data_IF_817794377086
#
_entry.id   IF_817794377086
#
_cell.length_a   1.000
_cell.length_b   1.000
_cell.length_c   1.000
_cell.angle_alpha   90.00
_cell.angle_beta   90.00
_cell.angle_gamma   90.00
#
_symmetry.space_group_name_H-M   'P 1'
#
loop_
_entity.id
_entity.type
_entity.pdbx_description
1 polymer ?
#
# COMPACT_ATOMS: atom_id res chain seq x y z
N UNK A 1 -40.84 81.12 37.20
CA UNK A 1 -39.16 81.65 37.11
C UNK A 1 -39.06 80.11 37.79
N UNK A 2 -37.88 79.43 37.36
CA UNK A 2 -37.44 77.79 37.45
C UNK A 2 -37.54 76.66 36.25
N UNK A 3 -37.14 77.01 34.77
CA UNK A 3 -36.98 75.68 33.95
C UNK A 3 -36.20 75.05 34.32
N UNK A 4 -36.17 73.75 34.52
CA UNK A 4 -35.37 72.30 34.89
C UNK A 4 -35.12 71.67 33.55
N UNK A 5 -33.82 71.95 33.61
CA UNK A 5 -33.07 71.29 31.85
C UNK A 5 -32.75 70.55 32.46
N UNK A 6 -32.78 69.03 31.68
CA UNK A 6 -32.47 67.55 32.11
C UNK A 6 -31.51 67.38 31.30
N UNK A 7 -30.42 67.16 31.94
CA UNK A 7 -28.71 66.53 31.73
C UNK A 7 -28.99 65.21 30.78
N UNK A 8 -29.30 64.58 30.17
CA UNK A 8 -28.92 63.78 29.21
C UNK A 8 -27.65 63.22 29.01
N UNK A 9 -27.12 62.17 30.39
CA UNK A 9 -25.36 61.84 29.98
C UNK A 9 -26.02 60.43 28.79
N UNK A 10 -24.89 60.78 27.66
CA UNK A 10 -25.05 59.46 26.90
C UNK A 10 -23.79 58.72 27.45
N UNK A 11 -23.95 57.79 27.82
CA UNK A 11 -22.72 56.61 28.14
C UNK A 11 -22.17 56.10 26.50
N UNK A 12 -21.27 56.26 26.29
CA UNK A 12 -20.09 55.40 25.38
C UNK A 12 -20.34 53.81 25.29
N UNK A 13 -21.09 53.08 24.78
CA UNK A 13 -21.43 52.14 25.15
C UNK A 13 -19.59 51.41 24.22
N UNK A 14 -19.00 50.83 25.03
CA UNK A 14 -18.24 50.23 24.00
C UNK A 14 -18.26 49.17 23.09
N UNK A 15 -17.66 48.59 22.07
CA UNK A 15 -18.25 47.63 21.34
C UNK A 15 -17.88 46.82 21.54
N UNK A 16 -18.25 45.47 21.83
CA UNK A 16 -17.82 44.11 22.19
C UNK A 16 -16.82 43.16 21.01
N UNK A 17 -15.35 43.06 21.63
CA UNK A 17 -14.88 42.23 21.06
C UNK A 17 -15.31 41.22 20.26
N UNK A 18 -15.23 41.22 18.84
CA UNK A 18 -15.94 40.34 17.85
C UNK A 18 -15.55 39.02 17.99
N UNK A 19 -16.06 37.69 17.43
CA UNK A 19 -15.28 36.67 18.18
C UNK A 19 -14.36 36.25 16.41
N UNK A 20 -13.16 36.24 16.92
CA UNK A 20 -12.12 35.91 16.20
C UNK A 20 -12.65 35.18 15.46
N UNK A 21 -12.53 35.28 13.51
CA UNK A 21 -12.99 34.20 12.57
C UNK A 21 -11.60 33.42 12.54
N UNK A 22 -11.84 32.22 13.30
CA UNK A 22 -10.83 30.59 12.68
C UNK A 22 -10.77 30.59 11.93
N UNK A 23 -9.85 31.52 11.06
CA UNK A 23 -9.67 30.72 9.54
C UNK A 23 -10.08 29.32 9.26
N UNK A 24 -10.65 28.61 8.28
CA UNK A 24 -10.92 27.52 8.57
C UNK A 24 -9.34 27.00 7.70
N UNK A 25 -9.20 25.28 8.17
CA UNK A 25 -7.96 24.53 8.07
C UNK A 25 -8.30 24.81 6.52
N UNK A 26 -6.78 24.43 5.52
CA UNK A 26 -6.44 24.24 4.79
C UNK A 26 -6.28 22.80 4.30
N UNK A 27 -6.55 22.69 2.89
CA UNK A 27 -6.53 20.85 2.35
C UNK A 27 -6.07 20.06 3.05
N UNK A 28 -4.67 21.02 3.00
CA UNK A 28 -3.11 20.19 3.26
C UNK A 28 -3.11 19.94 5.20
N UNK A 29 -3.66 21.11 5.92
CA UNK A 29 -3.77 20.90 6.97
C UNK A 29 -4.55 19.68 7.53
N UNK A 30 -5.71 19.49 6.43
CA UNK A 30 -6.66 18.62 6.91
C UNK A 30 -6.44 16.91 6.15
N UNK A 31 -5.45 17.28 5.32
CA UNK A 31 -4.83 15.75 5.08
C UNK A 31 -4.12 15.38 5.76
N UNK A 32 -2.89 16.03 6.28
CA UNK A 32 -2.04 15.87 7.32
C UNK A 32 -2.73 15.45 8.74
N UNK A 33 -3.74 16.40 9.17
CA UNK A 33 -4.46 15.30 10.29
C UNK A 33 -5.31 14.04 10.03
N UNK A 34 -5.80 14.05 8.98
CA UNK A 34 -6.71 12.66 8.46
C UNK A 34 -5.21 11.30 8.56
N UNK A 35 -4.05 11.73 7.88
CA UNK A 35 -3.37 10.87 7.63
C UNK A 35 -2.76 9.91 8.98
N UNK A 36 -2.36 10.98 9.58
CA UNK A 36 -1.95 11.02 11.43
C UNK A 36 -3.77 9.87 11.86
N UNK A 37 -4.27 10.44 11.89
CA UNK A 37 -5.54 9.97 12.26
C UNK A 37 -5.59 8.49 12.14
N UNK A 38 -6.07 8.54 10.69
CA UNK A 38 -5.74 7.02 9.78
C UNK A 38 -5.07 5.84 10.35
N UNK A 39 -3.79 6.47 10.72
CA UNK A 39 -2.73 5.49 11.21
C UNK A 39 -2.64 5.16 12.17
N UNK A 40 -3.39 5.97 13.21
CA UNK A 40 -3.15 5.70 14.78
C UNK A 40 -4.35 4.78 14.85
N UNK A 41 -5.65 4.58 13.86
CA UNK A 41 -6.60 3.97 13.98
C UNK A 41 -8.05 4.49 14.75
N UNK A 42 -8.13 6.34 14.97
CA UNK A 42 -8.81 6.81 15.60
C UNK A 42 -10.02 6.63 15.40
N UNK A 43 -10.86 7.05 16.49
CA UNK A 43 -12.57 6.46 16.16
C UNK A 43 -12.96 7.70 15.48
N UNK A 44 -13.75 8.07 14.58
CA UNK A 44 -14.21 9.25 14.00
C UNK A 44 -13.29 9.07 12.44
N UNK A 45 -12.11 9.04 12.57
CA UNK A 45 -11.09 9.06 11.41
C UNK A 45 -11.90 8.99 9.75
N UNK A 46 -12.98 7.77 10.03
CA UNK A 46 -14.04 7.51 8.68
C UNK A 46 -14.84 8.69 8.59
N UNK A 47 -15.38 9.46 9.57
CA UNK A 47 -16.38 10.30 9.87
C UNK A 47 -16.03 11.43 9.41
N UNK A 48 -14.83 12.06 9.92
CA UNK A 48 -14.46 12.93 9.72
C UNK A 48 -13.92 13.22 7.96
N UNK A 49 -13.13 12.26 7.52
CA UNK A 49 -12.90 12.07 5.95
C UNK A 49 -14.17 12.14 5.42
N UNK A 50 -14.97 11.70 5.73
CA UNK A 50 -16.03 11.59 4.46
C UNK A 50 -16.80 12.78 4.49
N UNK A 51 -17.26 13.41 6.08
CA UNK A 51 -17.74 14.97 5.54
C UNK A 51 -16.82 15.85 5.13
N UNK A 52 -15.41 15.94 5.14
CA UNK A 52 -14.60 16.89 4.05
C UNK A 52 -14.52 16.30 2.77
N UNK A 53 -14.86 14.83 2.37
CA UNK A 53 -15.36 14.18 0.94
C UNK A 53 -16.45 15.20 0.48
N UNK A 54 -17.36 15.04 1.16
CA UNK A 54 -18.84 15.83 0.83
C UNK A 54 -18.67 16.68 1.08
N UNK A 55 -17.58 17.71 1.14
CA UNK A 55 -17.80 19.13 1.45
C UNK A 55 -16.87 19.58 0.17
N UNK A 56 -15.33 19.82 0.59
CA UNK A 56 -14.58 20.90 -0.44
C UNK A 56 -13.58 19.78 -0.64
N UNK A 57 -13.26 18.50 -0.47
CA UNK A 57 -12.17 18.13 0.06
C UNK A 57 -11.17 17.38 -1.16
N UNK A 58 -12.52 17.00 -2.61
CA UNK A 58 -11.40 16.80 -3.15
C UNK A 58 -11.06 15.46 -3.12
N UNK A 59 -9.93 15.09 -4.20
CA UNK A 59 -8.82 13.94 -4.00
C UNK A 59 -8.36 13.39 -3.18
N UNK A 60 -8.00 14.63 -2.16
CA UNK A 60 -7.50 14.42 -1.17
C UNK A 60 -7.97 14.09 -0.12
N UNK A 61 -9.37 14.52 -0.36
CA UNK A 61 -10.26 13.65 1.02
C UNK A 61 -10.67 12.42 0.68
N UNK A 62 -10.90 11.70 -0.68
CA UNK A 62 -11.61 10.55 -0.81
C UNK A 62 -10.00 9.54 -0.99
N UNK A 63 -8.90 10.12 -0.83
CA UNK A 63 -7.35 9.15 -0.59
C UNK A 63 -7.35 9.30 1.05
N UNK A 64 -7.84 9.88 1.82
CA UNK A 64 -7.87 10.08 3.44
C UNK A 64 -8.89 9.55 3.39
N UNK A 65 -9.97 9.15 3.11
CA UNK A 65 -11.11 8.25 3.40
C UNK A 65 -10.39 6.52 3.52
N UNK A 66 -9.86 6.35 2.34
CA UNK A 66 -9.04 5.18 1.61
C UNK A 66 -8.45 4.48 3.01
N UNK A 67 -7.30 5.58 3.57
CA UNK A 67 -6.77 5.51 4.66
C UNK A 67 -7.44 5.35 5.80
N UNK A 68 -8.20 5.95 6.44
CA UNK A 68 -9.06 6.21 7.14
C UNK A 68 -9.66 4.04 7.51
N UNK A 69 -10.35 3.91 6.22
CA UNK A 69 -10.84 2.54 5.91
C UNK A 69 -9.55 1.70 6.14
N UNK A 70 -8.64 1.77 5.93
CA UNK A 70 -7.42 0.71 5.52
C UNK A 70 -6.97 0.53 6.96
N UNK A 71 -6.76 2.20 8.42
CA UNK A 71 -6.53 1.92 9.58
C UNK A 71 -7.87 1.20 10.35
N UNK A 72 -8.93 1.30 10.03
CA UNK A 72 -10.36 0.36 10.70
C UNK A 72 -10.11 -0.87 10.02
N UNK A 73 -8.92 -1.60 9.42
CA UNK A 73 -8.56 -2.89 9.13
C UNK A 73 -10.14 -3.00 8.11
N UNK A 74 -11.05 -1.97 7.34
CA UNK A 74 -12.03 -2.52 6.44
C UNK A 74 -11.02 -2.34 4.82
N UNK A 75 -10.81 -3.01 4.31
CA UNK A 75 -9.88 -3.17 2.90
C UNK A 75 -10.54 -2.98 2.10
N UNK A 76 -12.31 -4.08 1.97
CA UNK A 76 -12.73 -3.55 0.93
C UNK A 76 -13.86 -2.22 0.76
N UNK A 77 -13.76 -1.55 1.73
CA UNK A 77 -13.83 -0.35 1.59
C UNK A 77 -13.25 1.06 1.57
N UNK A 78 -12.08 0.27 1.88
CA UNK A 78 -10.60 1.21 1.37
C UNK A 78 -10.43 1.45 0.01
N UNK A 79 -10.73 0.25 -0.32
CA UNK A 79 -10.68 -0.12 -2.07
C UNK A 79 -11.74 0.65 -2.76
N UNK A 80 -13.03 0.74 -2.52
CA UNK A 80 -14.02 1.49 -3.03
C UNK A 80 -13.55 3.25 -3.05
N UNK A 81 -12.82 3.77 -1.75
CA UNK A 81 -12.41 5.10 -1.31
C UNK A 81 -11.36 5.43 -2.25
N UNK A 82 -10.15 4.62 -2.35
CA UNK A 82 -9.55 4.86 -3.12
C UNK A 82 -9.62 4.53 -5.18
N UNK A 83 -10.34 4.02 -5.35
CA UNK A 83 -11.07 3.79 -6.81
C UNK A 83 -11.86 5.01 -7.16
N UNK A 84 -12.01 5.47 -5.81
CA UNK A 84 -13.32 6.86 -5.99
C UNK A 84 -12.16 7.88 -6.05
N UNK A 85 -11.26 8.34 -5.66
CA UNK A 85 -9.87 9.53 -5.71
C UNK A 85 -9.38 8.83 -6.82
N UNK A 86 -9.17 7.66 -7.40
CA UNK A 86 -8.54 7.65 -8.31
C UNK A 86 -9.13 7.87 -9.93
N UNK A 87 -10.56 7.73 -10.21
CA UNK A 87 -11.46 8.42 -11.41
C UNK A 87 -11.76 9.39 -11.12
N UNK A 88 -11.62 10.39 -9.59
CA UNK A 88 -11.63 12.32 -9.94
C UNK A 88 -10.29 12.24 -10.39
N UNK A 89 -9.51 11.46 -9.95
CA UNK A 89 -8.41 12.62 -10.25
C UNK A 89 -7.71 12.27 -11.80
N UNK A 90 -8.18 10.99 -12.40
CA UNK A 90 -7.91 10.63 -13.58
C UNK A 90 -8.92 11.77 -14.68
N UNK A 91 -10.28 11.90 -13.83
CA UNK A 91 -10.69 12.89 -14.97
C UNK A 91 -10.18 14.19 -14.87
N UNK A 92 -9.31 14.54 -14.07
CA UNK A 92 -8.65 15.76 -13.49
C UNK A 92 -7.48 16.00 -14.53
N UNK A 93 -6.82 15.03 -14.99
CA UNK A 93 -5.54 14.44 -15.91
C UNK A 93 -4.63 14.35 -14.60
N UNK A 94 -4.99 14.21 -13.19
CA UNK A 94 -3.85 14.22 -12.34
C UNK A 94 -3.03 13.06 -12.55
N UNK A 95 -1.83 12.90 -12.09
CA UNK A 95 -0.71 11.79 -12.43
C UNK A 95 -0.90 11.24 -11.24
N UNK A 96 -1.33 11.57 -10.09
CA UNK A 96 -1.84 10.61 -9.26
C UNK A 96 -2.68 9.58 -8.98
N UNK A 97 -3.82 9.56 -10.03
CA UNK A 97 -4.30 8.62 -10.20
C UNK A 97 -3.97 6.98 -10.50
N UNK A 98 -2.40 7.09 -10.78
CA UNK A 98 -2.38 5.36 -11.04
C UNK A 98 -1.77 5.03 -9.40
N UNK A 99 -1.32 5.71 -8.68
CA UNK A 99 -1.18 5.19 -7.46
C UNK A 99 -1.85 5.31 -6.65
N UNK A 100 -3.30 5.97 -6.58
CA UNK A 100 -4.52 5.52 -6.40
C UNK A 100 -5.34 4.70 -6.51
N UNK A 101 -5.43 3.76 -8.06
CA UNK A 101 -5.32 2.60 -8.41
C UNK A 101 -4.77 1.43 -7.93
N UNK A 102 -3.03 1.70 -7.99
CA UNK A 102 -2.51 0.66 -7.47
C UNK A 102 -2.88 0.51 -5.62
N UNK A 103 -3.02 1.65 -4.78
CA UNK A 103 -3.96 1.52 -3.74
C UNK A 103 -4.84 0.62 -3.24
N UNK A 104 -5.54 1.08 -4.66
CA UNK A 104 -7.24 0.23 -4.43
C UNK A 104 -6.92 -1.75 -4.57
N UNK A 105 -5.96 -1.40 -5.66
CA UNK A 105 -5.37 -3.07 -6.18
C UNK A 105 -5.06 -3.86 -4.82
N UNK A 106 -3.91 -2.97 -3.80
CA UNK A 106 -3.69 -3.75 -2.83
C UNK A 106 -4.54 -3.75 -1.80
N UNK A 107 -5.49 -3.00 -1.28
CA UNK A 107 -6.12 -3.46 -0.63
C UNK A 107 -7.28 -4.01 -0.77
N UNK A 108 -7.84 -3.85 -2.39
CA UNK A 108 -8.59 -5.44 -2.84
C UNK A 108 -7.96 -7.16 -2.21
N UNK A 109 -6.51 -6.74 -2.90
CA UNK A 109 -5.59 -8.30 -2.04
C UNK A 109 -5.29 -8.34 -0.81
N UNK A 110 -5.74 -7.42 -0.19
CA UNK A 110 -6.10 -7.88 1.07
C UNK A 110 -7.68 -8.17 1.37
N UNK A 111 -8.32 -7.56 0.77
CA UNK A 111 -9.45 -8.24 0.58
C UNK A 111 -10.22 -9.29 0.48
N UNK A 112 -9.24 -10.28 -0.08
CA UNK A 112 -9.39 -11.75 -0.92
C UNK A 112 -9.86 -11.15 -2.24
N UNK A 113 -10.21 -9.84 -2.86
CA UNK A 113 -11.34 -10.00 -4.12
C UNK A 113 -10.68 -9.59 -5.32
N UNK A 114 -9.57 -10.89 -5.60
CA UNK A 114 -8.56 -10.95 -6.52
C UNK A 114 -8.94 -10.77 -8.16
N UNK A 115 -10.32 -11.22 -8.20
CA UNK A 115 -10.46 -10.76 -9.99
C UNK A 115 -10.52 -8.93 -10.08
N UNK A 116 -11.57 -8.89 -9.02
CA UNK A 116 -11.52 -7.08 -8.99
C UNK A 116 -10.31 -6.48 -8.66
N UNK A 117 -8.78 -6.87 -8.05
CA UNK A 117 -8.03 -6.56 -8.11
C UNK A 117 -7.36 -6.36 -9.01
N UNK A 118 -6.55 -7.39 -10.25
CA UNK A 118 -6.70 -7.68 -11.34
C UNK A 118 -7.28 -6.51 -12.25
N UNK A 119 -8.52 -6.56 -12.38
CA UNK A 119 -9.05 -5.01 -12.77
C UNK A 119 -8.79 -4.04 -12.70
N UNK A 120 -8.60 -3.35 -11.50
CA UNK A 120 -8.28 -2.13 -11.05
C UNK A 120 -6.92 -1.73 -11.24
N UNK A 121 -5.89 -3.01 -11.23
CA UNK A 121 -4.31 -2.87 -11.25
C UNK A 121 -4.68 -3.07 -12.57
N UNK A 122 -4.85 -3.38 -13.61
CA UNK A 122 -5.45 -3.56 -15.07
C UNK A 122 -5.47 -2.06 -15.72
N UNK A 123 -6.43 -1.37 -14.78
CA UNK A 123 -6.38 0.40 -15.11
C UNK A 123 -5.44 1.01 -15.09
N UNK A 124 -4.75 0.65 -13.79
CA UNK A 124 -3.18 1.66 -13.22
C UNK A 124 -2.29 1.52 -14.59
N UNK A 125 -2.25 0.08 -14.92
CA UNK A 125 -0.91 0.12 -16.10
C UNK A 125 -1.11 0.39 -17.00
N UNK A 126 -2.32 0.45 -17.77
CA UNK A 126 -2.78 1.70 -19.23
C UNK A 126 -2.57 3.11 -18.50
N UNK A 127 -2.23 3.32 -17.59
CA UNK A 127 -1.88 4.87 -17.47
C UNK A 127 -0.31 5.20 -16.84
N UNK A 128 0.41 3.96 -16.36
CA UNK A 128 1.71 4.02 -16.06
C UNK A 128 2.58 3.85 -17.19
N UNK A 129 1.89 3.61 -18.88
CA UNK A 129 3.46 3.93 -19.54
C UNK A 129 4.49 4.31 -19.88
N UNK A 130 4.96 5.77 -18.90
CA UNK A 130 6.22 6.36 -18.88
C UNK A 130 6.70 6.24 -17.67
N UNK A 131 6.44 5.34 -16.64
CA UNK A 131 6.59 5.48 -15.65
C UNK A 131 7.08 4.22 -14.91
N UNK A 132 8.14 3.60 -15.50
CA UNK A 132 8.75 2.02 -15.73
C UNK A 132 8.69 1.34 -14.27
N UNK A 133 9.22 2.30 -12.96
CA UNK A 133 9.21 1.83 -11.73
C UNK A 133 8.13 1.58 -10.99
N UNK A 134 6.85 2.19 -11.29
CA UNK A 134 6.10 2.42 -10.84
C UNK A 134 4.96 1.52 -11.77
N UNK A 135 5.02 0.85 -13.13
CA UNK A 135 4.67 -0.03 -13.61
C UNK A 135 5.16 -1.97 -12.78
N UNK A 136 6.71 -1.79 -12.81
CA UNK A 136 6.85 -2.99 -12.12
C UNK A 136 5.90 -3.81 -10.77
N UNK A 137 5.68 -2.74 -10.03
CA UNK A 137 4.88 -2.80 -8.47
C UNK A 137 3.44 -2.89 -8.97
N UNK A 138 2.75 -2.53 -10.19
CA UNK A 138 1.39 -2.59 -10.20
C UNK A 138 1.67 -4.29 -11.19
N UNK A 139 2.39 -4.63 -11.73
CA UNK A 139 2.34 -5.69 -12.34
C UNK A 139 2.84 -6.84 -11.90
N UNK A 140 3.79 -6.78 -10.38
CA UNK A 140 3.83 -7.24 -8.99
C UNK A 140 2.40 -7.43 -8.54
N UNK A 141 2.03 -6.62 -8.15
CA UNK A 141 0.53 -6.81 -7.68
C UNK A 141 -0.24 -7.49 -8.07
N UNK A 142 -0.60 -7.42 -9.45
CA UNK A 142 -1.19 -8.14 -10.26
C UNK A 142 -1.30 -9.18 -10.54
N UNK A 143 0.06 -9.76 -10.75
CA UNK A 143 0.73 -10.89 -10.67
C UNK A 143 0.63 -11.92 -9.25
N UNK A 144 0.28 -11.28 -8.38
CA UNK A 144 -0.34 -11.72 -6.62
C UNK A 144 -1.87 -12.20 -6.39
N UNK A 145 -2.63 -11.08 -7.64
CA UNK A 145 -4.08 -11.42 -7.84
C UNK A 145 -4.56 -12.66 -8.63
N UNK A 146 -3.56 -12.37 -9.77
CA UNK A 146 -3.87 -13.95 -10.65
C UNK A 146 -2.88 -15.03 -10.30
N UNK A 147 -2.05 -15.16 -9.07
CA UNK A 147 -2.09 -16.50 -8.36
C UNK A 147 -3.00 -16.58 -7.59
N UNK A 148 -3.44 -15.68 -6.60
CA UNK A 148 -4.27 -16.66 -5.68
C UNK A 148 -5.81 -16.82 -6.63
N UNK A 149 -6.00 -16.65 -8.09
CA UNK A 149 -7.08 -17.05 -8.62
C UNK A 149 -6.53 -18.40 -9.25
N UNK A 150 -5.66 -19.06 -9.06
CA UNK A 150 -4.85 -19.97 -9.91
C UNK A 150 -4.15 -19.47 -11.40
N UNK A 151 -4.38 -18.57 -11.69
CA UNK A 151 -3.60 -18.00 -12.89
C UNK A 151 -2.04 -17.84 -12.99
N UNK A 152 -1.18 -18.88 -12.70
CA UNK A 152 -0.36 -18.87 -12.80
C UNK A 152 0.23 -18.64 -14.21
N UNK A 153 -0.14 -18.99 -15.10
CA UNK A 153 0.42 -18.24 -16.88
C UNK A 153 0.48 -16.66 -16.59
N UNK A 154 -0.55 -16.16 -16.20
CA UNK A 154 -0.87 -13.85 -16.18
C UNK A 154 0.07 -14.03 -15.68
N UNK A 155 0.19 -14.99 -13.83
CA UNK A 155 1.48 -14.18 -12.64
C UNK A 155 2.06 -14.26 -13.43
N UNK A 156 3.06 -15.53 -14.16
CA UNK A 156 4.38 -15.16 -14.09
C UNK A 156 4.73 -14.31 -15.75
N UNK A 157 3.81 -14.23 -16.92
CA UNK A 157 4.05 -13.02 -17.89
C UNK A 157 4.44 -11.67 -17.10
N UNK A 158 3.17 -11.60 -16.25
CA UNK A 158 2.94 -9.98 -15.22
C UNK A 158 4.65 -9.96 -14.49
N UNK A 159 5.08 -10.80 -13.62
CA UNK A 159 6.45 -10.97 -12.87
C UNK A 159 7.54 -10.75 -14.05
N UNK A 160 7.63 -11.69 -15.20
CA UNK A 160 8.96 -11.58 -16.08
C UNK A 160 9.16 -10.16 -17.02
N UNK A 161 7.35 -9.15 -16.94
CA UNK A 161 7.34 -7.75 -17.49
C UNK A 161 8.19 -7.04 -16.18
N UNK A 162 7.61 -7.44 -14.90
CA UNK A 162 8.06 -6.74 -13.99
C UNK A 162 9.54 -6.38 -13.64
N UNK A 163 10.41 -7.44 -13.82
CA UNK A 163 11.63 -7.64 -13.58
C UNK A 163 12.67 -6.94 -15.03
N UNK A 164 11.81 -7.35 -16.36
CA UNK A 164 12.42 -6.17 -17.00
C UNK A 164 12.33 -4.79 -16.81
N UNK A 165 11.67 -4.17 -16.35
CA UNK A 165 11.07 -2.61 -16.16
C UNK A 165 11.41 -2.01 -14.93
N UNK A 166 11.55 -3.08 -13.88
CA UNK A 166 11.89 -2.74 -12.55
C UNK A 166 12.97 -3.84 -12.08
N UNK A 167 14.04 -3.76 -13.10
CA UNK A 167 15.25 -5.00 -11.94
C UNK A 167 15.66 -4.69 -11.16
N UNK A 168 15.93 -3.64 -10.01
CA UNK A 168 16.33 -3.31 -8.80
C UNK A 168 15.28 -3.80 -7.69
N UNK A 169 14.01 -3.94 -8.27
CA UNK A 169 13.11 -4.52 -7.12
C UNK A 169 13.02 -6.37 -7.04
N UNK A 170 13.56 -6.34 -5.66
CA UNK A 170 14.02 -7.59 -5.02
C UNK A 170 12.60 -8.61 -5.46
N UNK A 171 11.21 -7.45 -4.74
CA UNK A 171 10.33 -8.20 -4.64
C UNK A 171 9.37 -9.16 -6.00
N UNK A 172 9.84 -8.32 -6.87
CA UNK A 172 9.81 -8.90 -8.70
C UNK A 172 10.56 -10.33 -8.25
N UNK A 173 11.59 -10.17 -8.64
CA UNK A 173 12.46 -11.46 -7.99
C UNK A 173 12.37 -12.49 -7.39
N UNK A 174 11.85 -12.49 -6.27
CA UNK A 174 11.52 -13.08 -5.42
C UNK A 174 10.25 -14.05 -5.83
N UNK A 175 9.04 -13.47 -6.11
CA UNK A 175 7.82 -13.81 -6.39
C UNK A 175 7.74 -14.75 -7.92
N UNK A 176 8.86 -14.32 -8.91
CA UNK A 176 8.81 -15.00 -9.96
C UNK A 176 9.98 -16.54 -9.99
N UNK A 177 10.92 -16.05 -8.90
CA UNK A 177 11.41 -17.19 -8.76
C UNK A 177 10.82 -18.52 -7.54
N UNK A 178 9.89 -17.68 -6.87
CA UNK A 178 9.09 -18.66 -6.03
C UNK A 178 8.36 -19.33 -6.48
N UNK A 179 7.62 -18.73 -7.61
CA UNK A 179 7.09 -19.28 -9.00
C UNK A 179 7.50 -20.12 -9.53
N UNK A 180 8.25 -19.80 -10.47
CA UNK A 180 9.35 -20.97 -11.50
C UNK A 180 9.46 -22.18 -10.51
N UNK A 181 10.24 -21.75 -9.23
CA UNK A 181 10.42 -23.03 -8.73
C UNK A 181 9.04 -24.21 -8.36
N UNK A 182 7.72 -23.89 -8.10
CA UNK A 182 6.64 -24.22 -7.82
C UNK A 182 6.11 -25.18 -9.25
N UNK A 183 6.54 -24.41 -10.30
CA UNK A 183 6.04 -24.76 -11.87
C UNK A 183 7.78 -25.57 -11.96
N UNK A 184 8.29 -26.09 -11.10
CA UNK A 184 9.47 -27.11 -11.77
C UNK A 184 10.68 -26.74 -12.81
N UNK A 185 10.48 -24.99 -12.99
CA UNK A 185 11.47 -24.48 -13.98
C UNK A 185 12.56 -24.50 -12.92
N UNK A 186 13.50 -25.05 -12.44
CA UNK A 186 14.65 -25.25 -11.88
C UNK A 186 15.57 -24.16 -11.99
N UNK A 187 15.89 -23.92 -13.44
CA UNK A 187 16.92 -22.87 -13.77
C UNK A 187 16.47 -21.23 -13.98
N UNK A 188 15.41 -21.17 -14.34
CA UNK A 188 14.76 -19.71 -14.15
C UNK A 188 14.28 -19.29 -12.66
N UNK A 189 14.22 -20.36 -11.88
CA UNK A 189 14.39 -20.38 -10.37
C UNK A 189 15.25 -20.11 -9.77
N UNK A 190 16.33 -20.36 -9.93
CA UNK A 190 17.98 -20.23 -9.56
C UNK A 190 18.26 -18.92 -9.76
N UNK A 191 18.01 -18.36 -11.17
CA UNK A 191 18.47 -17.50 -11.80
C UNK A 191 17.75 -16.26 -10.83
N UNK A 192 16.40 -16.44 -10.71
CA UNK A 192 15.75 -15.00 -10.42
C UNK A 192 15.53 -15.14 -8.78
N UNK A 193 15.89 -16.44 -7.58
CA UNK A 193 16.45 -16.57 -6.45
C UNK A 193 17.91 -15.82 -6.31
N UNK A 194 18.48 -16.12 -6.78
CA UNK A 194 19.93 -15.39 -6.87
C UNK A 194 20.00 -14.10 -6.90
N UNK A 195 19.36 -13.35 -7.75
CA UNK A 195 18.81 -11.68 -7.84
C UNK A 195 18.56 -10.99 -6.97
N UNK A 196 17.07 -12.12 -6.66
CA UNK A 196 16.25 -11.45 -5.16
C UNK A 196 17.49 -11.52 -4.26
N UNK A 197 18.34 -12.36 -3.52
CA UNK A 197 19.03 -12.11 -2.64
C UNK A 197 20.11 -11.36 -2.53
N UNK A 198 20.56 -11.37 -4.02
CA UNK A 198 21.50 -10.13 -3.88
C UNK A 198 20.94 -8.93 -3.85
N UNK A 199 19.67 -8.34 -4.35
CA UNK A 199 18.98 -7.17 -3.71
C UNK A 199 18.96 -6.97 -2.74
N UNK A 200 18.18 -8.06 -1.80
CA UNK A 200 17.88 -7.63 -0.29
C UNK A 200 17.77 -9.08 -0.02
N UNK A 201 19.73 -8.99 0.91
CA UNK A 201 20.12 -10.37 1.01
C UNK A 201 19.33 -10.33 2.80
N UNK A 202 18.71 -9.29 3.57
CA UNK A 202 18.48 -9.63 4.92
C UNK A 202 17.09 -9.80 4.62
N UNK A 203 16.49 -9.50 3.39
CA UNK A 203 15.05 -10.06 3.32
C UNK A 203 14.47 -11.63 4.06
N UNK A 204 13.69 -12.03 4.95
CA UNK A 204 13.32 -13.27 5.31
C UNK A 204 13.00 -13.86 4.36
N UNK A 205 12.13 -13.70 3.67
CA UNK A 205 11.21 -14.43 2.78
C UNK A 205 12.08 -14.40 1.17
N UNK A 206 12.82 -13.43 1.17
CA UNK A 206 13.68 -13.96 -0.16
C UNK A 206 15.13 -15.33 0.44
N UNK A 207 15.39 -15.15 1.87
CA UNK A 207 16.58 -15.91 2.25
C UNK A 207 15.25 -17.38 2.56
N UNK A 208 14.47 -17.45 2.97
CA UNK A 208 13.66 -18.66 2.85
C UNK A 208 13.60 -19.21 1.33
N UNK A 209 13.05 -18.93 0.11
CA UNK A 209 12.93 -18.85 -1.09
C UNK A 209 14.54 -19.62 -1.36
N UNK A 210 15.41 -18.81 -1.26
CA UNK A 210 16.49 -18.71 -1.87
C UNK A 210 17.34 -20.16 -0.72
N UNK A 211 17.05 -20.51 0.55
CA UNK A 211 17.25 -21.54 1.29
C UNK A 211 16.66 -23.35 0.34
N UNK A 212 15.45 -22.51 0.03
CA UNK A 212 14.73 -24.05 -0.43
C UNK A 212 15.62 -24.17 -1.54
N UNK A 213 15.93 -23.38 -2.87
CA UNK A 213 16.56 -23.79 -4.09
C UNK A 213 17.83 -23.78 -3.39
N UNK A 214 18.56 -23.60 -2.83
CA UNK A 214 19.90 -24.37 -1.96
C UNK A 214 19.93 -25.81 -2.03
N UNK A 215 18.81 -25.82 -0.84
CA UNK A 215 18.61 -27.12 -0.91
C UNK A 215 18.44 -28.34 -1.66
N UNK A 216 17.45 -28.02 -2.69
CA UNK A 216 16.89 -28.26 -4.09
C UNK A 216 18.30 -28.44 -4.78
N UNK A 217 19.04 -28.11 -4.40
CA UNK A 217 20.48 -28.22 -5.66
C UNK A 217 21.54 -29.57 -4.68
N UNK A 218 21.48 -30.05 -3.63
CA UNK A 218 22.30 -30.24 -2.48
C UNK A 218 23.03 -29.67 -1.60
N UNK A 219 23.06 -28.34 -1.32
CA UNK A 219 23.70 -27.54 -1.09
C UNK A 219 22.97 -27.39 0.46
N UNK A 220 23.22 -28.07 1.74
CA UNK A 220 22.40 -28.46 2.59
C UNK A 220 22.66 -27.40 3.59
N UNK A 221 24.37 -26.99 3.62
CA UNK A 221 24.86 -26.06 4.57
C UNK A 221 24.42 -24.50 3.93
N UNK A 222 24.13 -24.45 2.99
CA UNK A 222 23.89 -23.04 2.54
C UNK A 222 22.31 -23.04 2.39
N UNK A 223 22.02 -24.10 2.45
CA UNK A 223 20.59 -24.04 3.05
C UNK A 223 20.01 -23.37 4.78
N UNK A 224 20.70 -24.23 5.39
CA UNK A 224 20.63 -24.43 6.60
C UNK A 224 21.13 -22.90 7.18
N UNK A 225 22.51 -22.03 6.35
CA UNK A 225 22.46 -20.95 6.86
C UNK A 225 21.21 -19.44 6.52
N UNK A 226 20.63 -19.73 5.30
CA UNK A 226 20.04 -18.44 4.68
C UNK A 226 18.26 -19.38 5.78
N UNK A 227 18.33 -20.54 6.37
CA UNK A 227 16.93 -20.48 7.11
C UNK A 227 17.45 -20.04 8.30
N UNK A 228 18.41 -20.08 8.92
CA UNK A 228 18.70 -19.92 10.22
C UNK A 228 18.54 -18.33 10.57
N UNK A 229 18.60 -17.52 9.29
CA UNK A 229 19.14 -16.25 9.30
C UNK A 229 17.73 -15.58 8.84
N UNK A 230 16.79 -16.12 8.53
CA UNK A 230 15.48 -15.50 8.22
C UNK A 230 14.79 -16.25 9.47
N UNK A 231 14.83 -17.10 9.93
CA UNK A 231 14.48 -17.41 11.56
C UNK A 231 14.44 -16.39 12.52
N UNK A 232 15.99 -16.80 12.47
CA UNK A 232 15.93 -15.22 13.54
C UNK A 232 15.82 -13.65 13.13
N UNK A 233 15.79 -13.57 12.02
CA UNK A 233 15.45 -12.13 11.47
C UNK A 233 14.20 -11.79 12.10
N UNK A 234 12.85 -12.67 11.63
CA UNK A 234 11.64 -12.47 11.83
C UNK A 234 11.01 -14.07 12.45
N UNK A 235 11.03 -14.47 13.34
CA UNK A 235 10.59 -15.37 14.23
C UNK A 235 9.22 -15.57 14.33
N UNK A 236 8.05 -14.63 14.04
CA UNK A 236 6.65 -14.50 14.43
C UNK A 236 6.25 -14.66 13.29
N UNK A 237 6.65 -14.38 11.88
CA UNK A 237 6.50 -14.10 10.43
C UNK A 237 5.91 -15.55 9.58
N UNK A 238 5.46 -15.61 8.55
CA UNK A 238 5.21 -16.79 7.91
C UNK A 238 6.64 -17.43 7.52
N UNK A 239 7.48 -16.41 6.45
CA UNK A 239 9.05 -16.35 6.45
C UNK A 239 9.17 -17.27 7.79
N UNK A 240 9.72 -16.45 9.27
CA UNK A 240 10.61 -17.35 10.14
C UNK A 240 9.60 -18.47 10.37
N UNK A 241 8.46 -18.79 10.40
CA UNK A 241 8.17 -20.24 10.48
C UNK A 241 8.39 -21.31 9.41
N UNK A 242 8.55 -20.94 8.37
CA UNK A 242 8.82 -21.52 7.04
C UNK A 242 10.19 -21.92 7.25
N UNK A 243 10.78 -21.42 8.24
CA UNK A 243 12.17 -20.97 7.87
C UNK A 243 12.50 -22.30 8.93
N UNK A 244 12.10 -22.59 10.41
CA UNK A 244 12.09 -23.05 11.38
C UNK A 244 11.79 -24.88 10.86
N UNK A 245 10.94 -24.67 9.75
CA UNK A 245 9.92 -26.15 9.70
C UNK A 245 11.31 -26.98 8.27
N UNK A 246 11.45 -25.77 7.88
CA UNK A 246 12.75 -26.27 7.15
C UNK A 246 14.16 -26.98 7.81
N UNK A 247 14.29 -26.04 8.83
CA UNK A 247 15.61 -26.20 9.29
C UNK A 247 15.10 -27.55 10.49
N UNK A 248 14.04 -28.08 10.74
CA UNK A 248 13.05 -29.30 11.59
C UNK A 248 13.45 -30.12 10.15
N UNK A 249 12.86 -30.37 9.31
CA UNK A 249 13.37 -31.56 8.46
C UNK A 249 14.72 -31.64 7.70
N UNK A 250 15.43 -30.82 7.57
CA UNK A 250 16.80 -31.06 7.39
C UNK A 250 17.90 -30.82 9.11
N UNK A 251 17.96 -31.96 9.90
CA UNK A 251 18.20 -31.56 10.88
C UNK A 251 20.10 -31.67 10.93
N UNK A 252 20.34 -32.08 9.80
CA UNK A 252 21.83 -32.73 9.81
C UNK A 252 22.48 -32.51 7.96
#
# INVERSE_FOLDING_TARGET
>A
MLTFAALMLMQAVAPLPMPGTTAMPSDTALYADCVRAANEGVPGAIDAATQWKNGTGGVPARHCLGLAYMGANRPADAARAFEDAARVAEAQGNPAAVELYGQAGNALLLAGQYPRAETVLGNALVLAARRPALKGDLLIDRARAREAQNNALGARSDLEQAVEVASNNATGWLLLGALARREERLEPARTALATALRLAPGDPDVQVEAGNMAAMDGDYAKARALWSAAAKAAPDTPAGKAADLALLRNPQ
#
